data_IF_631448462574
#
_entry.id   IF_631448462574
#
_cell.length_a   1.000
_cell.length_b   1.000
_cell.length_c   1.000
_cell.angle_alpha   90.00
_cell.angle_beta   90.00
_cell.angle_gamma   90.00
#
_symmetry.space_group_name_H-M   'P 1'
#
loop_
_entity.id
_entity.type
_entity.pdbx_description
1 polymer ?
#
# COMPACT_ATOMS: atom_id res chain seq x y z
N UNK A 1 3.41 8.33 -28.29
CA UNK A 1 2.55 9.53 -28.19
C UNK A 1 3.67 11.13 -28.34
N UNK A 2 3.74 11.67 -29.94
CA UNK A 2 4.69 12.70 -29.69
C UNK A 2 4.09 13.50 -28.55
N UNK A 3 5.61 14.23 -28.05
CA UNK A 3 5.43 14.98 -26.75
C UNK A 3 4.26 16.78 -27.35
N UNK A 4 3.15 16.74 -27.47
CA UNK A 4 2.65 17.65 -27.63
C UNK A 4 4.10 18.70 -27.13
N UNK A 5 3.84 19.76 -28.12
CA UNK A 5 4.83 20.73 -27.60
C UNK A 5 3.64 22.15 -26.97
N UNK A 6 3.50 21.68 -25.85
CA UNK A 6 2.53 22.21 -24.63
C UNK A 6 3.02 23.56 -24.72
N UNK A 7 3.72 24.32 -24.97
CA UNK A 7 3.86 26.28 -25.21
C UNK A 7 3.51 26.33 -26.22
N UNK A 8 3.58 25.47 -27.59
CA UNK A 8 3.15 25.96 -29.10
C UNK A 8 1.42 25.67 -28.56
N UNK A 9 0.71 25.04 -28.27
CA UNK A 9 -0.53 24.65 -28.12
C UNK A 9 -1.09 25.93 -27.15
N UNK A 10 -0.39 26.07 -26.54
CA UNK A 10 -0.53 27.52 -25.17
C UNK A 10 -1.04 28.46 -25.36
N UNK A 11 -0.03 28.87 -26.66
CA UNK A 11 -0.18 29.87 -27.54
C UNK A 11 -1.09 29.84 -28.18
N UNK A 12 -1.22 29.54 -29.06
CA UNK A 12 -2.16 28.11 -30.46
C UNK A 12 -4.08 29.10 -29.29
N UNK A 13 -4.00 28.34 -28.20
CA UNK A 13 -5.36 28.30 -27.51
C UNK A 13 -5.60 30.01 -26.78
N UNK A 14 -4.61 30.45 -26.41
CA UNK A 14 -4.26 32.28 -25.90
C UNK A 14 -4.96 33.11 -27.13
N UNK A 15 -4.99 32.63 -27.89
CA UNK A 15 -5.24 33.36 -29.62
C UNK A 15 -6.42 33.52 -29.75
N UNK A 16 -7.41 32.31 -29.28
CA UNK A 16 -8.57 32.04 -30.42
C UNK A 16 -10.19 33.27 -29.32
N UNK A 17 -10.61 34.01 -29.57
CA UNK A 17 -11.54 34.06 -29.46
C UNK A 17 -12.28 33.75 -28.27
N UNK A 18 -12.87 35.05 -27.26
CA UNK A 18 -14.02 34.44 -26.08
C UNK A 18 -14.88 33.17 -26.97
N UNK A 19 -15.55 33.62 -28.19
CA UNK A 19 -16.65 33.24 -28.29
C UNK A 19 -16.28 31.71 -29.53
N UNK A 20 -14.92 31.13 -29.14
CA UNK A 20 -14.06 30.07 -30.15
C UNK A 20 -13.98 29.14 -28.59
N UNK A 21 -13.85 29.72 -27.45
CA UNK A 21 -13.70 28.68 -26.52
C UNK A 21 -14.20 27.57 -26.23
N UNK A 22 -15.58 27.68 -26.54
CA UNK A 22 -16.64 26.47 -26.27
C UNK A 22 -16.14 25.54 -27.20
N UNK A 23 -16.11 25.63 -28.34
CA UNK A 23 -15.28 24.72 -29.38
C UNK A 23 -13.99 24.53 -29.12
N UNK A 24 -13.49 25.16 -28.91
CA UNK A 24 -11.73 24.83 -27.93
C UNK A 24 -11.65 24.13 -26.83
N UNK A 25 -12.78 24.19 -26.14
CA UNK A 25 -13.24 22.98 -24.49
C UNK A 25 -12.16 21.89 -25.02
N UNK A 26 -12.26 21.38 -25.40
CA UNK A 26 -11.91 19.54 -25.24
C UNK A 26 -10.18 19.73 -25.80
N UNK A 27 -9.94 20.74 -26.34
CA UNK A 27 -8.32 21.19 -27.04
C UNK A 27 -7.74 21.36 -25.83
N UNK A 28 -8.71 22.20 -24.63
CA UNK A 28 -8.22 22.88 -23.66
C UNK A 28 -7.98 22.26 -22.79
N UNK A 29 -9.27 21.29 -22.61
CA UNK A 29 -9.21 19.94 -21.38
C UNK A 29 -7.79 18.95 -21.47
N UNK A 30 -7.66 18.82 -22.49
CA UNK A 30 -6.35 17.43 -23.22
C UNK A 30 -4.59 18.52 -22.90
N UNK A 31 -4.78 19.79 -23.12
CA UNK A 31 -3.63 21.04 -22.63
C UNK A 31 -3.63 20.33 -21.16
N UNK A 32 -4.57 20.55 -20.34
CA UNK A 32 -4.58 20.80 -19.09
C UNK A 32 -4.26 19.73 -18.62
N UNK A 33 -5.00 18.62 -18.83
CA UNK A 33 -4.49 16.64 -18.74
C UNK A 33 -2.68 16.94 -19.19
N UNK A 34 -2.09 17.48 -20.02
CA UNK A 34 -0.90 17.12 -20.12
C UNK A 34 -0.13 17.42 -19.00
N UNK A 35 -0.59 18.74 -18.93
CA UNK A 35 0.17 19.52 -17.91
C UNK A 35 0.01 19.23 -16.22
N UNK A 36 -1.24 18.73 -15.98
CA UNK A 36 -1.47 17.96 -14.96
C UNK A 36 -0.64 16.49 -14.57
N UNK A 37 -0.76 15.74 -15.78
CA UNK A 37 0.03 15.01 -15.48
C UNK A 37 1.74 14.91 -15.75
N UNK A 38 2.16 16.54 -16.02
CA UNK A 38 3.41 17.33 -15.59
C UNK A 38 3.73 17.72 -13.94
N UNK A 39 2.56 17.44 -13.42
CA UNK A 39 2.75 18.76 -12.33
C UNK A 39 2.74 19.78 -12.26
N UNK A 40 2.24 20.40 -13.37
CA UNK A 40 2.06 21.76 -13.41
C UNK A 40 1.09 22.30 -12.89
N UNK A 41 0.98 22.81 -11.68
CA UNK A 41 -0.36 23.68 -11.21
C UNK A 41 -1.37 24.70 -12.33
N UNK A 42 -0.64 24.99 -13.40
CA UNK A 42 -1.44 25.59 -14.37
C UNK A 42 -2.82 24.73 -14.93
N UNK A 43 -2.23 23.62 -15.07
CA UNK A 43 -3.66 23.09 -15.34
C UNK A 43 -4.73 22.61 -14.64
N UNK A 44 -4.85 22.50 -13.65
CA UNK A 44 -6.20 22.65 -12.72
C UNK A 44 -6.59 23.95 -12.89
N UNK A 45 -5.64 24.70 -12.83
CA UNK A 45 -6.61 26.28 -12.40
C UNK A 45 -7.59 26.61 -14.10
N UNK A 46 -6.63 26.14 -15.08
CA UNK A 46 -7.14 26.10 -16.79
C UNK A 46 -8.54 25.08 -17.03
N UNK A 47 -8.50 24.40 -15.76
CA UNK A 47 -10.27 23.70 -15.87
C UNK A 47 -11.51 24.10 -14.96
N UNK A 48 -10.85 24.82 -14.00
CA UNK A 48 -12.37 25.47 -12.59
C UNK A 48 -13.39 25.49 -13.87
N UNK A 49 -12.78 26.28 -14.88
CA UNK A 49 -14.27 27.00 -15.57
C UNK A 49 -15.23 26.12 -16.12
N UNK A 50 -14.46 24.77 -16.33
CA UNK A 50 -15.09 24.12 -17.25
C UNK A 50 -16.01 22.95 -16.58
N UNK A 51 -15.65 22.83 -14.84
CA UNK A 51 -16.79 22.03 -14.33
C UNK A 51 -18.13 22.52 -14.07
N UNK A 52 -18.55 23.72 -14.63
CA UNK A 52 -20.15 24.12 -14.48
C UNK A 52 -20.09 24.11 -15.85
N UNK A 53 -19.88 24.02 -16.87
CA UNK A 53 -19.77 23.71 -18.25
C UNK A 53 -21.37 23.05 -18.47
N UNK A 54 -22.09 23.80 -19.69
CA UNK A 54 -23.28 23.22 -20.06
C UNK A 54 -23.20 22.20 -20.41
N UNK A 55 -22.55 21.51 -21.36
CA UNK A 55 -22.68 20.21 -22.00
C UNK A 55 -21.71 19.33 -20.88
N UNK A 56 -22.37 18.38 -20.56
CA UNK A 56 -22.36 17.64 -19.04
C UNK A 56 -20.85 16.13 -19.66
N UNK A 57 -20.62 15.99 -20.66
CA UNK A 57 -19.39 15.37 -21.58
C UNK A 57 -18.22 16.28 -20.84
N UNK A 58 -18.06 17.47 -21.41
CA UNK A 58 -16.87 18.65 -21.00
C UNK A 58 -17.00 19.09 -19.64
N UNK A 59 -18.24 19.43 -19.16
CA UNK A 59 -17.90 18.93 -17.22
C UNK A 59 -17.55 17.85 -16.70
N UNK A 60 -17.81 16.64 -16.94
CA UNK A 60 -17.46 15.38 -16.74
C UNK A 60 -15.71 15.23 -16.53
N UNK A 61 -15.67 15.70 -17.86
CA UNK A 61 -14.27 15.60 -18.05
C UNK A 61 -13.31 16.31 -17.07
N UNK A 62 -13.83 17.74 -16.92
CA UNK A 62 -13.05 19.01 -16.35
C UNK A 62 -12.92 17.83 -14.80
N UNK A 63 -14.01 17.49 -14.11
CA UNK A 63 -14.27 17.13 -13.28
C UNK A 63 -13.40 15.89 -12.81
N UNK A 64 -13.14 14.79 -13.65
CA UNK A 64 -11.93 14.06 -13.92
C UNK A 64 -10.79 14.33 -13.67
N UNK A 65 -10.36 15.00 -14.62
CA UNK A 65 -8.91 15.89 -14.03
C UNK A 65 -8.31 16.48 -13.26
N UNK A 66 -9.42 17.02 -12.24
CA UNK A 66 -9.50 17.69 -10.76
C UNK A 66 -9.18 16.85 -9.97
N UNK A 67 -9.90 15.39 -10.38
CA UNK A 67 -9.67 14.19 -9.64
C UNK A 67 -8.35 13.63 -9.89
N UNK A 68 -8.47 13.34 -10.87
CA UNK A 68 -6.53 12.92 -11.20
C UNK A 68 -5.12 13.63 -10.71
N UNK A 69 -5.78 15.02 -10.52
CA UNK A 69 -4.91 15.95 -10.22
C UNK A 69 -4.73 16.00 -8.75
N UNK A 70 -5.68 15.70 -8.04
CA UNK A 70 -5.66 15.46 -6.48
C UNK A 70 -5.18 14.26 -6.26
N UNK A 71 -5.48 13.01 -7.08
CA UNK A 71 -4.70 11.57 -7.12
C UNK A 71 -2.85 11.96 -7.15
N UNK A 72 -2.83 12.78 -7.72
CA UNK A 72 -1.40 12.43 -8.22
C UNK A 72 -0.83 13.73 -7.04
N UNK A 73 -1.47 14.65 -6.32
CA UNK A 73 -1.06 15.90 -5.46
C UNK A 73 -1.87 14.94 -4.15
N UNK A 74 -1.71 13.74 -4.08
CA UNK A 74 -1.90 12.59 -2.60
C UNK A 74 -2.78 12.82 -1.89
N UNK A 75 -3.99 13.84 -2.33
CA UNK A 75 -5.21 14.09 -2.06
C UNK A 75 -6.41 13.13 -2.02
N UNK A 76 -6.53 12.15 -1.50
CA UNK A 76 -6.83 11.22 -1.80
C UNK A 76 -8.79 11.39 -1.36
N UNK A 77 -9.00 12.16 -0.76
CA UNK A 77 -10.35 12.92 -0.32
C UNK A 77 -11.18 13.50 -1.07
N UNK A 78 -10.19 14.54 -1.52
CA UNK A 78 -10.44 15.79 -2.71
C UNK A 78 -10.97 14.45 -3.91
N UNK A 79 -9.79 13.98 -4.32
CA UNK A 79 -10.01 13.07 -5.52
C UNK A 79 -11.43 12.20 -5.28
N UNK A 80 -11.79 12.04 -4.21
CA UNK A 80 -12.80 10.85 -4.01
C UNK A 80 -14.30 12.16 -4.43
N UNK A 81 -14.13 13.29 -3.66
CA UNK A 81 -15.49 14.18 -3.95
C UNK A 81 -15.66 14.49 -5.39
N UNK A 82 -14.42 14.89 -5.74
CA UNK A 82 -14.07 15.43 -7.33
C UNK A 82 -14.68 14.23 -8.39
N UNK A 83 -14.29 12.85 -8.14
CA UNK A 83 -14.40 11.91 -9.37
C UNK A 83 -16.00 11.35 -9.45
N UNK A 84 -16.65 11.58 -7.85
CA UNK A 84 -17.98 10.97 -7.52
C UNK A 84 -18.76 12.01 -8.59
N UNK A 85 -18.42 13.96 -8.52
CA UNK A 85 -18.82 14.73 -9.67
C UNK A 85 -18.89 14.52 -10.72
N UNK A 86 -17.67 13.59 -10.80
CA UNK A 86 -17.14 13.44 -12.64
C UNK A 86 -17.91 12.09 -13.42
N UNK A 87 -18.26 11.32 -12.42
CA UNK A 87 -19.18 9.96 -12.57
C UNK A 87 -20.74 10.63 -12.67
N UNK A 88 -21.41 11.74 -12.10
CA UNK A 88 -22.53 12.13 -12.11
C UNK A 88 -22.57 12.85 -12.91
N UNK A 89 -21.99 13.85 -13.82
CA UNK A 89 -21.99 14.74 -15.07
C UNK A 89 -21.58 13.29 -16.31
N UNK A 90 -21.17 12.15 -16.16
CA UNK A 90 -20.79 11.84 -17.11
C UNK A 90 -22.50 10.84 -17.31
N UNK A 91 -23.31 10.77 -16.22
CA UNK A 91 -24.07 9.73 -15.99
C UNK A 91 -25.38 10.81 -16.79
N UNK A 92 -25.33 12.15 -16.76
CA UNK A 92 -26.19 12.99 -17.28
C UNK A 92 -25.65 13.68 -18.52
N UNK A 93 -24.50 12.80 -19.37
CA UNK A 93 -24.21 13.24 -20.59
C UNK A 93 -24.19 11.90 -21.17
N UNK A 94 -24.58 10.96 -20.69
CA UNK A 94 -24.58 9.38 -20.87
C UNK A 94 -23.23 8.54 -21.77
N UNK A 95 -22.07 9.56 -21.19
CA UNK A 95 -21.01 9.00 -21.78
C UNK A 95 -20.04 7.82 -21.10
N UNK A 96 -20.67 6.34 -21.61
CA UNK A 96 -20.49 5.36 -20.64
C UNK A 96 -18.76 5.13 -20.68
N UNK A 97 -18.32 5.70 -21.82
CA UNK A 97 -16.80 5.51 -21.58
C UNK A 97 -16.47 6.34 -20.60
N UNK A 98 -16.40 7.79 -20.49
CA UNK A 98 -15.80 8.09 -19.67
C UNK A 98 -16.03 8.35 -18.51
N UNK A 99 -17.68 8.12 -18.10
CA UNK A 99 -17.96 6.97 -17.03
C UNK A 99 -16.62 5.93 -16.57
N UNK A 100 -17.04 4.88 -17.28
CA UNK A 100 -15.93 4.31 -17.15
C UNK A 100 -14.38 4.11 -16.43
N UNK A 101 -13.90 5.12 -17.50
CA UNK A 101 -12.50 4.95 -17.43
C UNK A 101 -12.44 6.28 -15.91
N UNK A 102 -13.49 7.23 -15.44
CA UNK A 102 -13.67 7.73 -14.26
C UNK A 102 -13.99 6.86 -12.95
N UNK A 103 -14.70 5.76 -13.33
CA UNK A 103 -14.52 4.66 -12.17
C UNK A 103 -13.83 4.50 -11.78
N UNK A 104 -12.39 3.81 -12.76
CA UNK A 104 -11.24 3.53 -12.30
C UNK A 104 -10.07 4.13 -11.38
N UNK A 105 -10.16 5.72 -11.64
CA UNK A 105 -9.98 6.49 -11.45
C UNK A 105 -10.31 6.44 -9.40
N UNK A 106 -11.68 6.55 -9.17
CA UNK A 106 -12.52 6.77 -8.12
C UNK A 106 -11.96 5.18 -7.23
N UNK A 107 -12.08 3.85 -8.14
CA UNK A 107 -11.61 2.71 -7.28
C UNK A 107 -10.09 3.34 -6.40
N UNK A 108 -9.45 3.81 -7.22
CA UNK A 108 -7.92 4.12 -6.81
C UNK A 108 -8.08 4.88 -5.50
N UNK A 109 -8.95 6.28 -5.69
CA UNK A 109 -9.35 7.38 -4.61
C UNK A 109 -9.84 6.69 -3.45
N UNK A 110 -10.78 6.02 -3.48
CA UNK A 110 -11.52 5.36 -2.32
C UNK A 110 -10.37 4.20 -1.71
N UNK A 111 -9.61 3.66 -2.35
CA UNK A 111 -8.65 2.62 -1.66
C UNK A 111 -7.87 3.56 -1.13
N UNK A 112 -7.11 4.87 -2.03
CA UNK A 112 -5.74 5.44 -1.42
C UNK A 112 -6.84 5.89 -0.29
N UNK A 113 -7.49 6.68 0.32
CA UNK A 113 -8.58 7.24 1.09
C UNK A 113 -8.92 6.02 2.58
N UNK A 114 -9.04 4.92 2.17
CA UNK A 114 -9.05 3.93 2.86
C UNK A 114 -10.59 3.58 3.48
N UNK A 115 -11.24 4.26 1.89
CA UNK A 115 -13.11 3.81 1.65
C UNK A 115 -12.88 2.05 1.39
N UNK A 116 -12.71 0.98 1.52
CA UNK A 116 -12.29 -0.16 1.14
C UNK A 116 -13.20 -0.70 1.05
N UNK A 117 -14.69 -0.70 1.74
CA UNK A 117 -15.99 -1.04 1.17
C UNK A 117 -16.18 -0.98 -0.44
N UNK A 118 -16.35 0.58 -0.26
CA UNK A 118 -16.57 1.14 -1.68
C UNK A 118 -15.64 0.90 -2.50
N UNK A 119 -14.28 1.00 -2.45
CA UNK A 119 -13.55 0.52 -3.96
C UNK A 119 -13.73 -1.15 -3.90
N UNK A 120 -14.09 -1.87 -3.04
CA UNK A 120 -14.36 -3.02 -3.27
C UNK A 120 -16.23 -3.40 -4.26
N UNK A 121 -17.13 -2.60 -3.92
CA UNK A 121 -17.85 -2.28 -4.51
C UNK A 121 -17.80 -2.12 -6.35
N UNK A 122 -16.62 -1.35 -6.00
CA UNK A 122 -16.10 -0.75 -7.74
C UNK A 122 -15.52 -2.19 -8.28
N UNK A 123 -14.86 -2.54 -7.35
CA UNK A 123 -14.13 -3.61 -8.21
C UNK A 123 -14.82 -5.03 -8.23
N UNK A 124 -15.52 -5.41 -7.73
CA UNK A 124 -16.73 -6.18 -7.83
C UNK A 124 -17.61 -6.37 -9.14
N UNK A 125 -17.44 -4.96 -9.85
CA UNK A 125 -18.35 -4.61 -10.38
C UNK A 125 -18.25 -5.42 -11.69
N UNK A 126 -16.72 -5.44 -11.90
CA UNK A 126 -16.33 -6.32 -12.89
C UNK A 126 -15.96 -7.37 -13.24
N UNK A 127 -16.53 -8.01 -12.05
CA UNK A 127 -16.51 -9.31 -12.19
C UNK A 127 -14.76 -10.02 -11.63
N UNK A 128 -14.84 -11.29 -12.51
CA UNK A 128 -12.81 -11.52 -12.19
C UNK A 128 -11.92 -10.83 -12.65
N UNK A 129 -10.62 -11.07 -12.35
CA UNK A 129 -9.92 -10.14 -13.34
C UNK A 129 -9.65 -10.21 -15.05
N UNK A 130 -9.96 -11.85 -15.65
CA UNK A 130 -9.69 -11.94 -16.64
C UNK A 130 -11.06 -11.22 -17.49
N UNK A 131 -12.59 -10.76 -16.58
CA UNK A 131 -13.60 -10.21 -17.42
C UNK A 131 -13.29 -8.32 -17.34
N UNK A 132 -12.12 -8.31 -17.05
CA UNK A 132 -11.81 -6.89 -17.51
C UNK A 132 -11.65 -6.29 -18.38
N UNK A 133 -12.27 -4.81 -18.47
CA UNK A 133 -12.29 -4.28 -20.13
C UNK A 133 -10.85 -4.53 -20.66
N UNK A 134 -10.99 -4.67 -22.22
CA UNK A 134 -9.82 -4.77 -23.37
C UNK A 134 -9.30 -3.60 -23.35
N UNK A 135 -8.01 -3.48 -23.63
CA UNK A 135 -7.07 -2.30 -23.97
C UNK A 135 -6.41 -1.80 -23.32
N UNK A 136 -6.33 -0.61 -23.31
CA UNK A 136 -5.29 0.59 -21.77
C UNK A 136 -6.19 0.68 -20.34
N UNK A 137 -7.21 0.41 -21.17
CA UNK A 137 -8.86 0.90 -19.85
C UNK A 137 -8.70 -0.18 -18.82
N UNK A 138 -8.72 -1.77 -19.50
CA UNK A 138 -8.38 -2.63 -18.87
C UNK A 138 -7.41 -3.03 -17.92
N UNK A 139 -6.17 -2.79 -18.40
CA UNK A 139 -5.18 -2.98 -17.63
C UNK A 139 -5.22 -1.68 -16.83
N UNK A 140 -5.64 -0.69 -17.11
CA UNK A 140 -5.11 0.93 -15.53
C UNK A 140 -6.57 0.12 -14.50
N UNK A 141 -7.33 -0.34 -14.83
CA UNK A 141 -8.54 -1.45 -13.99
C UNK A 141 -7.29 -2.18 -13.03
N UNK A 142 -7.17 -3.21 -14.31
CA UNK A 142 -6.01 -4.26 -13.17
C UNK A 142 -5.11 -3.54 -12.49
N UNK A 143 -4.23 -2.45 -12.77
CA UNK A 143 -3.22 -2.15 -11.52
C UNK A 143 -4.13 -1.57 -10.47
N UNK A 144 -5.32 -0.70 -10.75
CA UNK A 144 -5.71 -0.01 -9.57
C UNK A 144 -6.77 -0.93 -8.54
N UNK A 145 -7.30 -1.64 -9.35
CA UNK A 145 -7.88 -3.71 -8.39
C UNK A 145 -6.28 -4.22 -7.81
N UNK A 146 -5.42 -4.11 -8.19
CA UNK A 146 -4.59 -5.10 -7.33
C UNK A 146 -3.74 -3.76 -6.34
N UNK A 147 -3.75 -2.70 -6.65
CA UNK A 147 -3.04 -1.48 -5.51
C UNK A 147 -3.90 -1.43 -4.32
N UNK A 148 -5.68 -1.80 -4.75
CA UNK A 148 -6.59 -1.73 -3.49
C UNK A 148 -6.54 -3.27 -2.76
N UNK A 149 -6.38 -4.50 -3.72
CA UNK A 149 -6.03 -5.84 -3.07
C UNK A 149 -4.93 -5.65 -2.06
N UNK A 150 -3.95 -5.18 -2.57
CA UNK A 150 -2.91 -5.28 -1.95
C UNK A 150 -2.68 -4.04 -0.26
N UNK A 151 -3.24 -3.18 -0.73
CA UNK A 151 -3.96 -2.28 0.74
C UNK A 151 -5.04 -2.79 1.39
N UNK A 152 -5.58 -3.95 1.28
CA UNK A 152 -6.55 -4.82 1.81
C UNK A 152 -6.40 -5.98 2.41
N UNK A 153 -4.98 -6.17 1.77
CA UNK A 153 -4.03 -7.06 2.73
C UNK A 153 -4.20 -8.55 2.26
N UNK A 154 -5.08 -8.49 0.95
CA UNK A 154 -5.37 -9.57 -0.14
C UNK A 154 -4.29 -9.70 -1.30
N UNK A 155 -2.85 -10.05 -0.47
CA UNK A 155 -1.92 -9.93 -1.15
C UNK A 155 -1.75 -10.52 -2.29
N UNK A 156 -2.40 -12.17 -2.13
CA UNK A 156 -2.62 -13.24 -3.27
C UNK A 156 -3.48 -13.02 -4.36
N UNK A 157 -4.44 -12.03 -4.33
CA UNK A 157 -5.23 -11.79 -4.75
C UNK A 157 -4.53 -10.47 -6.29
N UNK A 158 -4.09 -9.50 -5.63
CA UNK A 158 -3.91 -9.00 -5.87
C UNK A 158 -2.27 -9.52 -7.31
N UNK A 159 -0.98 -10.27 -6.39
CA UNK A 159 -0.20 -10.73 -7.56
C UNK A 159 -0.94 -11.48 -8.93
N UNK A 160 -1.87 -12.03 -8.15
CA UNK A 160 -3.15 -12.86 -9.23
C UNK A 160 -3.46 -11.72 -10.44
N UNK A 161 -3.98 -10.58 -9.76
CA UNK A 161 -4.79 -10.11 -10.61
C UNK A 161 -3.10 -9.07 -11.58
N UNK A 162 -2.26 -8.89 -10.66
CA UNK A 162 -0.80 -8.04 -11.47
C UNK A 162 -0.49 -9.07 -12.68
N UNK A 163 -0.78 -10.55 -12.40
CA UNK A 163 0.21 -11.51 -13.57
C UNK A 163 -1.28 -11.09 -14.88
N UNK A 164 -2.52 -11.27 -14.42
CA UNK A 164 -3.36 -10.72 -15.45
C UNK A 164 -2.96 -9.52 -16.43
N UNK A 165 -2.46 -8.56 -15.74
CA UNK A 165 -2.50 -7.34 -16.47
C UNK A 165 -0.67 -6.97 -17.13
N UNK A 166 0.01 -8.19 -16.25
CA UNK A 166 1.27 -8.39 -17.26
C UNK A 166 1.00 -9.13 -18.45
N UNK A 167 0.52 -10.37 -18.59
CA UNK A 167 0.29 -10.98 -19.65
C UNK A 167 -0.87 -9.61 -20.52
N UNK A 168 -1.37 -8.86 -19.85
CA UNK A 168 -2.15 -8.17 -21.38
C UNK A 168 -1.29 -6.72 -21.55
N UNK A 169 -0.67 -6.55 -21.04
CA UNK A 169 0.46 -5.46 -21.00
C UNK A 169 1.90 -5.89 -22.03
N UNK A 170 1.89 -7.41 -22.34
CA UNK A 170 2.49 -8.37 -23.51
C UNK A 170 4.11 -7.66 -23.05
N UNK A 171 4.07 -7.77 -24.92
CA UNK A 171 5.34 -7.01 -25.20
C UNK A 171 5.58 -5.75 -25.89
N UNK A 172 4.02 -5.01 -25.59
CA UNK A 172 3.71 -3.76 -26.27
C UNK A 172 4.40 -2.39 -25.83
N UNK A 173 5.24 -2.35 -26.84
CA UNK A 173 6.11 -1.23 -26.94
C UNK A 173 5.58 0.09 -26.65
N UNK A 174 6.25 1.53 -25.83
CA UNK A 174 5.23 2.41 -25.46
C UNK A 174 5.20 2.59 -24.24
N UNK A 175 4.17 1.11 -23.42
CA UNK A 175 3.49 1.26 -22.15
C UNK A 175 4.60 1.16 -21.26
N UNK A 176 5.92 1.48 -21.09
CA UNK A 176 6.90 1.52 -20.26
C UNK A 176 6.38 1.93 -18.96
N UNK A 177 5.58 2.96 -18.82
CA UNK A 177 5.37 3.34 -17.41
C UNK A 177 3.63 2.87 -16.97
N UNK A 178 3.38 1.73 -17.56
CA UNK A 178 2.54 1.11 -16.84
C UNK A 178 2.88 -0.15 -16.14
N UNK A 179 3.87 -0.19 -17.13
CA UNK A 179 5.10 -1.51 -16.85
C UNK A 179 5.32 -1.38 -15.31
N UNK A 180 6.46 0.10 -15.69
CA UNK A 180 6.79 0.33 -14.03
C UNK A 180 6.03 0.63 -12.56
N UNK A 181 4.34 0.73 -12.85
CA UNK A 181 3.47 0.76 -12.39
C UNK A 181 3.62 -0.08 -11.71
N UNK A 182 3.12 -1.53 -12.78
CA UNK A 182 3.08 -2.72 -12.60
C UNK A 182 3.93 -3.33 -11.21
N UNK A 183 5.40 -3.16 -11.80
CA UNK A 183 6.51 -3.78 -11.19
C UNK A 183 6.50 -2.85 -9.75
N UNK A 184 6.29 -2.01 -9.67
CA UNK A 184 6.06 -1.56 -8.15
C UNK A 184 5.08 -1.17 -7.16
N UNK A 185 3.80 -1.71 -7.56
CA UNK A 185 2.91 -2.46 -6.97
C UNK A 185 3.43 -4.27 -6.43
N UNK A 186 3.99 -5.10 -7.38
CA UNK A 186 4.07 -6.35 -7.07
C UNK A 186 5.88 -6.47 -6.42
N UNK A 187 6.13 -5.50 -6.22
CA UNK A 187 7.28 -4.90 -5.66
C UNK A 187 7.23 -4.89 -4.04
N UNK A 188 5.78 -4.36 -4.02
CA UNK A 188 5.05 -3.88 -2.23
C UNK A 188 4.48 -5.18 -1.90
N UNK A 189 3.94 -5.69 -2.69
CA UNK A 189 3.51 -7.22 -2.79
C UNK A 189 4.55 -7.92 -1.90
N UNK A 190 5.85 -8.35 -2.63
CA UNK A 190 6.90 -8.97 -2.33
C UNK A 190 7.12 -8.92 -1.28
N UNK A 191 7.83 -7.82 -0.70
CA UNK A 191 7.96 -6.64 0.94
C UNK A 191 6.73 -7.33 1.65
N UNK A 192 6.05 -6.92 1.50
CA UNK A 192 4.45 -8.08 2.57
C UNK A 192 4.86 -9.29 2.60
N UNK A 193 5.42 -10.08 1.62
CA UNK A 193 4.90 -11.27 1.68
C UNK A 193 6.77 -11.83 2.04
N UNK A 194 7.65 -11.14 2.56
CA UNK A 194 8.89 -11.42 2.81
C UNK A 194 9.81 -12.04 1.96
N UNK A 195 9.86 -11.28 0.73
CA UNK A 195 10.84 -11.21 -0.62
C UNK A 195 11.21 -10.34 -0.66
N UNK A 196 12.52 -9.69 0.02
CA UNK A 196 13.22 -8.42 -0.43
C UNK A 196 13.71 -8.70 -1.22
N UNK A 197 14.33 -9.65 -1.62
CA UNK A 197 15.68 -9.81 -2.23
C UNK A 197 15.09 -9.64 -3.79
N UNK A 198 13.67 -10.12 -4.17
CA UNK A 198 13.14 -9.86 -5.49
C UNK A 198 12.29 -9.05 -5.69
N UNK A 199 11.93 -8.32 -4.24
CA UNK A 199 11.17 -7.06 -4.41
C UNK A 199 12.40 -6.11 -5.34
N UNK A 200 13.46 -6.27 -4.03
CA UNK A 200 14.42 -4.70 -4.75
C UNK A 200 14.68 -5.73 -6.26
N UNK A 201 14.95 -6.34 -6.81
CA UNK A 201 14.89 -6.94 -8.45
C UNK A 201 14.02 -5.82 -9.10
N UNK A 202 13.07 -6.29 -8.91
CA UNK A 202 11.69 -5.82 -9.65
C UNK A 202 11.66 -4.04 -9.61
N UNK A 203 12.40 -3.92 -8.31
CA UNK A 203 11.97 -2.38 -8.10
C UNK A 203 13.66 -1.50 -9.24
N UNK A 204 14.31 -2.40 -9.06
CA UNK A 204 15.61 -2.24 -9.82
C UNK A 204 15.56 -1.92 -11.61
N UNK A 205 14.53 -2.98 -11.43
CA UNK A 205 13.86 -2.78 -13.29
C UNK A 205 13.12 -1.74 -13.41
N UNK A 206 12.19 -1.52 -12.35
CA UNK A 206 11.37 -0.52 -12.52
C UNK A 206 12.02 1.03 -12.40
N UNK A 207 13.20 0.59 -12.20
CA UNK A 207 14.17 1.97 -12.09
C UNK A 207 15.02 2.31 -13.68
N UNK A 208 15.07 1.28 -14.43
CA UNK A 208 14.78 1.30 -15.84
C UNK A 208 14.03 1.53 -16.98
N UNK A 209 12.74 1.88 -16.40
CA UNK A 209 11.79 2.83 -17.32
C UNK A 209 11.41 3.72 -17.31
N UNK A 210 10.77 4.35 -18.08
CA UNK A 210 10.07 5.44 -18.00
C UNK A 210 9.33 6.11 -16.75
N UNK A 211 10.08 6.91 -16.50
CA UNK A 211 8.92 7.80 -15.33
C UNK A 211 8.11 8.57 -15.38
N UNK A 212 6.46 8.37 -14.79
CA UNK A 212 5.76 9.23 -15.24
C UNK A 212 6.22 10.57 -15.62
N UNK A 213 5.61 11.87 -16.02
CA UNK A 213 5.73 13.18 -15.92
C UNK A 213 5.91 13.79 -14.64
N UNK A 214 4.70 13.62 -13.45
CA UNK A 214 4.42 14.46 -12.26
C UNK A 214 5.94 13.67 -11.18
N UNK A 215 6.62 12.72 -11.56
CA UNK A 215 7.55 12.17 -10.84
C UNK A 215 8.81 12.32 -11.15
N UNK A 216 8.81 12.85 -12.53
CA UNK A 216 10.48 13.25 -12.92
C UNK A 216 10.86 14.76 -12.69
N UNK A 217 9.71 15.69 -12.25
CA UNK A 217 9.68 16.71 -11.39
C UNK A 217 10.11 16.86 -10.00
N UNK A 218 9.94 16.12 -8.90
CA UNK A 218 9.57 15.46 -7.72
C UNK A 218 11.40 14.31 -7.72
N UNK A 219 11.53 13.69 -9.06
CA UNK A 219 12.85 12.89 -8.47
C UNK A 219 13.87 13.99 -8.58
N UNK A 220 13.87 15.17 -9.15
CA UNK A 220 15.16 16.10 -8.55
C UNK A 220 15.53 16.58 -7.42
N UNK A 221 13.99 16.70 -6.87
CA UNK A 221 14.07 16.87 -5.45
C UNK A 221 14.64 15.62 -4.70
N UNK A 222 14.25 14.40 -4.85
CA UNK A 222 14.26 13.46 -4.57
C UNK A 222 15.58 12.94 -4.86
N UNK A 223 16.72 13.41 -5.75
CA UNK A 223 18.29 13.41 -6.07
C UNK A 223 18.61 14.59 -5.15
N UNK A 224 18.44 15.32 -4.99
CA UNK A 224 18.96 16.19 -3.64
C UNK A 224 18.95 15.60 -2.71
N UNK A 225 18.22 14.03 -2.33
CA UNK A 225 18.05 13.76 -0.28
C UNK A 225 18.82 12.35 -0.72
N UNK A 226 18.94 12.01 -2.28
CA UNK A 226 20.34 10.87 -2.35
C UNK A 226 21.36 11.27 -2.56
N UNK A 227 22.30 12.70 -2.50
CA UNK A 227 23.71 12.80 -2.86
C UNK A 227 23.40 13.52 -0.83
N UNK A 228 22.21 13.80 -0.27
CA UNK A 228 22.74 13.71 1.52
C UNK A 228 22.95 12.05 1.67
N UNK A 229 24.35 11.81 1.43
CA UNK A 229 25.12 10.70 2.08
C UNK A 229 25.60 11.41 3.36
N UNK A 230 25.05 12.57 4.13
CA UNK A 230 24.85 13.16 5.23
C UNK A 230 23.49 12.98 5.94
N UNK A 231 22.83 11.96 6.23
CA UNK A 231 21.50 12.18 6.81
C UNK A 231 21.62 12.98 8.25
N UNK A 232 22.55 13.19 8.74
CA UNK A 232 22.97 13.71 9.59
C UNK A 232 22.51 15.43 9.51
N UNK A 233 23.24 15.41 8.06
CA UNK A 233 22.92 16.96 8.10
C UNK A 233 21.53 17.56 7.59
N UNK A 234 20.45 16.83 7.11
CA UNK A 234 19.13 16.75 6.31
C UNK A 234 18.78 16.76 7.76
N UNK A 235 18.71 16.07 8.89
CA UNK A 235 18.27 15.91 10.16
C UNK A 235 18.32 16.99 11.04
N UNK A 236 19.66 18.08 10.93
CA UNK A 236 19.53 19.34 11.60
C UNK A 236 18.81 20.26 11.10
N UNK A 237 18.48 20.10 9.62
CA UNK A 237 17.53 21.13 8.44
C UNK A 237 15.74 20.64 8.41
N UNK A 238 15.74 19.92 9.18
CA UNK A 238 14.26 19.74 9.39
C UNK A 238 13.64 20.30 10.60
N UNK A 239 12.78 21.71 9.79
CA UNK A 239 12.13 22.89 10.61
C UNK A 239 11.48 22.36 11.41
N UNK A 240 11.46 23.14 12.74
CA UNK A 240 10.57 22.49 13.72
C UNK A 240 9.28 22.57 13.70
N UNK A 241 8.76 21.96 14.04
CA UNK A 241 7.34 21.90 14.36
C UNK A 241 6.37 23.11 13.91
N UNK A 242 6.92 23.87 13.86
CA UNK A 242 6.20 25.24 13.72
C UNK A 242 6.10 26.34 12.24
N UNK A 243 7.18 25.69 11.78
CA UNK A 243 7.28 25.51 9.84
C UNK A 243 6.60 24.56 9.62
N UNK A 244 5.57 25.16 8.44
CA UNK A 244 4.60 24.65 7.65
C UNK A 244 4.79 23.72 6.82
N UNK A 245 6.00 22.95 6.57
CA UNK A 245 6.52 21.74 5.75
C UNK A 245 5.74 20.56 5.88
N UNK A 246 4.52 20.49 5.13
CA UNK A 246 3.70 19.13 5.68
C UNK A 246 4.95 17.75 5.25
N UNK A 247 5.02 17.01 6.31
CA UNK A 247 5.95 15.66 5.99
C UNK A 247 5.02 14.82 5.26
N UNK A 248 5.30 14.69 4.30
CA UNK A 248 4.85 13.38 2.98
C UNK A 248 4.96 11.75 3.63
N UNK A 249 3.45 11.01 3.77
CA UNK A 249 3.94 10.28 3.94
C UNK A 249 5.10 9.12 2.85
N UNK A 250 4.99 9.24 1.68
CA UNK A 250 6.03 8.66 0.61
C UNK A 250 7.25 9.04 1.23
N UNK A 251 7.52 10.38 1.35
CA UNK A 251 8.73 10.73 2.07
C UNK A 251 9.27 10.52 3.47
N UNK A 252 8.79 10.18 3.97
CA UNK A 252 9.01 9.19 5.30
C UNK A 252 9.23 7.81 5.11
N UNK A 253 8.03 7.12 4.07
CA UNK A 253 9.00 5.52 3.85
C UNK A 253 9.88 5.33 3.19
N UNK A 254 10.14 6.43 2.37
CA UNK A 254 11.45 6.26 1.51
C UNK A 254 12.62 7.00 2.15
N UNK A 255 12.55 7.37 3.20
CA UNK A 255 13.62 8.04 4.80
C UNK A 255 13.86 6.37 5.63
N UNK A 256 12.16 6.05 5.97
CA UNK A 256 12.77 4.77 6.73
C UNK A 256 13.34 3.52 5.73
N UNK A 257 12.99 3.18 4.43
CA UNK A 257 14.27 2.58 3.71
C UNK A 257 15.57 2.91 3.52
N UNK A 258 15.65 4.51 3.37
CA UNK A 258 17.35 4.73 3.24
C UNK A 258 18.38 4.39 4.76
N UNK A 259 17.31 4.72 5.75
CA UNK A 259 17.49 4.27 7.43
C UNK A 259 17.84 2.34 7.47
N UNK A 260 16.98 1.74 6.76
CA UNK A 260 16.89 -0.08 6.82
C UNK A 260 18.31 0.07 5.82
N UNK A 261 18.37 0.50 5.17
CA UNK A 261 19.85 0.16 4.07
C UNK A 261 21.11 0.85 4.74
N UNK A 262 21.35 1.42 5.99
CA UNK A 262 22.58 2.01 6.65
C UNK A 262 23.20 0.88 7.45
N UNK A 263 24.15 0.52 7.50
CA UNK A 263 24.99 -1.17 8.34
C UNK A 263 25.09 -0.71 9.79
N UNK A 264 25.01 0.55 9.98
CA UNK A 264 24.91 0.87 11.37
C UNK A 264 24.00 2.28 11.91
N UNK A 265 23.28 1.94 12.69
CA UNK A 265 21.66 2.90 13.17
C UNK A 265 22.19 3.79 14.60
N UNK A 266 22.19 5.13 14.70
CA UNK A 266 22.32 5.71 15.62
C UNK A 266 21.28 6.22 16.23
N UNK A 267 21.18 6.39 17.79
CA UNK A 267 20.10 6.80 18.53
C UNK A 267 19.43 8.12 18.21
N UNK A 268 20.56 8.94 17.62
CA UNK A 268 19.50 10.36 16.54
C UNK A 268 18.50 9.73 15.58
N UNK A 269 18.83 8.70 15.02
CA UNK A 269 17.88 8.34 13.63
C UNK A 269 16.47 7.96 14.52
N UNK A 270 16.23 6.89 15.60
CA UNK A 270 15.18 6.93 16.47
C UNK A 270 14.47 7.94 16.50
N UNK A 271 15.41 8.84 17.35
CA UNK A 271 14.33 10.64 17.56
C UNK A 271 13.99 11.19 16.79
N UNK A 272 14.87 10.74 15.02
CA UNK A 272 14.06 11.45 14.23
C UNK A 272 12.92 11.03 13.27
N UNK A 273 12.77 9.76 13.33
CA UNK A 273 12.02 8.97 12.93
C UNK A 273 10.87 8.94 13.70
N UNK A 274 10.60 9.00 15.34
CA UNK A 274 9.77 9.79 16.06
C UNK A 274 9.15 10.61 16.07
N UNK A 275 9.87 11.93 15.58
CA UNK A 275 9.65 13.42 15.63
C UNK A 275 8.30 13.68 13.92
N UNK A 276 9.46 13.05 12.82
CA UNK A 276 8.45 12.59 11.27
C UNK A 276 7.30 12.19 11.67
N UNK A 277 6.86 11.23 12.55
CA UNK A 277 5.69 10.46 12.78
C UNK A 277 5.05 11.00 13.38
N UNK A 278 5.55 11.84 14.49
CA UNK A 278 4.69 12.83 15.09
C UNK A 278 3.97 14.05 14.40
N UNK A 279 5.02 14.31 13.17
CA UNK A 279 4.14 15.39 12.47
C UNK A 279 3.20 14.99 11.44
N UNK A 280 3.29 13.45 11.17
CA UNK A 280 1.68 12.94 10.58
C UNK A 280 0.57 12.61 11.63
N UNK A 281 1.04 12.29 12.69
CA UNK A 281 -0.17 12.06 13.50
C UNK A 281 -1.46 13.12 13.36
N UNK A 282 -2.66 12.42 13.74
CA UNK A 282 -3.69 12.85 13.81
C UNK A 282 -4.38 13.78 12.62
N UNK A 283 -3.49 13.59 11.38
CA UNK A 283 -4.56 14.26 10.10
C UNK A 283 -5.16 13.34 9.35
N UNK A 284 -6.04 13.71 8.74
CA UNK A 284 -7.48 13.04 8.29
C UNK A 284 -7.05 12.72 7.33
N UNK A 285 -7.45 11.34 6.67
CA UNK A 285 -7.06 10.46 5.45
C UNK A 285 -5.60 9.76 5.58
N UNK A 286 -4.85 10.03 6.45
CA UNK A 286 -3.76 9.40 6.54
C UNK A 286 -3.39 8.10 7.42
N UNK A 287 -4.53 7.82 8.17
CA UNK A 287 -4.43 6.82 9.45
C UNK A 287 -4.01 5.75 8.76
N UNK A 288 -4.08 5.26 7.98
CA UNK A 288 -3.78 3.45 7.58
C UNK A 288 -2.13 3.86 7.40
N UNK A 289 -1.73 5.07 6.78
CA UNK A 289 -0.38 5.38 6.14
C UNK A 289 0.38 5.49 7.26
N UNK A 290 -0.24 6.24 8.28
CA UNK A 290 0.57 6.53 9.63
C UNK A 290 0.60 5.43 10.37
N UNK A 291 -0.50 4.20 10.55
CA UNK A 291 -0.30 3.25 11.16
C UNK A 291 0.75 1.79 10.46
N UNK A 292 0.45 2.09 9.15
CA UNK A 292 1.91 1.20 8.50
C UNK A 292 3.39 2.11 9.00
N UNK A 293 3.60 3.22 8.46
CA UNK A 293 4.67 4.02 9.07
C UNK A 293 5.13 3.68 10.39
N UNK A 294 4.48 3.69 11.36
CA UNK A 294 4.59 3.08 12.70
C UNK A 294 4.93 2.07 13.07
N UNK A 295 4.31 0.90 12.43
CA UNK A 295 4.84 -0.19 12.23
C UNK A 295 6.30 -0.44 11.52
N UNK A 296 6.33 -0.02 10.42
CA UNK A 296 7.66 -0.45 9.75
C UNK A 296 8.98 0.43 11.05
N UNK A 297 8.76 1.79 11.05
CA UNK A 297 9.45 2.27 11.97
C UNK A 297 10.01 1.62 13.37
N UNK A 298 9.06 1.14 13.78
CA UNK A 298 9.00 -0.12 14.95
C UNK A 298 9.87 -1.00 14.96
N UNK A 299 9.27 -1.78 14.07
CA UNK A 299 10.04 -3.00 13.55
C UNK A 299 11.61 -2.67 13.21
N UNK A 300 12.24 -1.58 12.21
CA UNK A 300 13.05 -1.20 11.90
C UNK A 300 14.20 -0.97 12.74
N UNK A 301 13.68 -0.25 13.96
CA UNK A 301 14.15 -0.15 15.44
C UNK A 301 14.38 -0.94 16.35
N UNK A 302 13.41 -1.92 16.47
CA UNK A 302 13.49 -3.56 16.67
C UNK A 302 14.77 -3.84 16.42
N UNK A 303 14.99 -3.97 15.21
CA UNK A 303 16.27 -4.82 14.59
C UNK A 303 17.30 -3.44 15.15
N UNK A 304 17.79 -2.75 15.64
CA UNK A 304 18.48 -1.92 15.38
C UNK A 304 19.53 -2.01 17.09
N UNK A 305 19.29 -2.62 17.48
CA UNK A 305 20.02 -3.13 18.71
C UNK A 305 18.87 -2.55 20.29
N UNK A 306 19.66 -3.17 21.12
CA UNK A 306 18.93 -2.27 22.82
C UNK A 306 18.73 -1.07 23.11
N UNK A 307 19.43 -0.56 22.30
CA UNK A 307 19.28 1.20 22.57
C UNK A 307 18.08 1.89 21.92
N UNK A 308 17.54 1.50 21.03
CA UNK A 308 16.75 1.19 20.40
C UNK A 308 14.87 1.01 20.98
N UNK A 309 15.42 0.20 21.26
CA UNK A 309 13.94 -0.49 22.38
C UNK A 309 12.59 0.11 22.85
N UNK A 310 13.03 0.96 23.68
CA UNK A 310 12.14 2.29 24.21
C UNK A 310 11.22 2.51 23.06
N UNK A 311 12.38 3.27 22.06
CA UNK A 311 11.45 3.85 21.09
C UNK A 311 10.89 2.93 19.91
N UNK A 312 11.39 2.07 19.34
CA UNK A 312 10.55 0.82 19.30
C UNK A 312 9.46 0.09 19.97
N UNK A 313 9.06 -0.39 21.18
CA UNK A 313 7.82 -0.11 22.01
C UNK A 313 6.89 0.67 22.03
N UNK A 314 7.53 2.04 21.89
CA UNK A 314 6.42 3.12 21.59
C UNK A 314 5.96 3.15 20.48
N UNK A 315 6.71 3.09 19.39
CA UNK A 315 5.99 2.91 18.17
C UNK A 315 5.40 1.63 17.66
N UNK A 316 5.72 0.98 18.18
CA UNK A 316 4.74 -0.56 18.18
C UNK A 316 3.49 -0.65 19.09
N UNK A 317 3.07 -0.01 20.15
CA UNK A 317 2.27 0.31 20.53
C UNK A 317 1.00 1.21 19.94
N UNK A 318 1.69 2.02 19.23
CA UNK A 318 0.92 2.92 18.71
C UNK A 318 0.36 2.51 17.34
N UNK A 319 1.22 1.69 16.61
CA UNK A 319 0.65 1.25 15.40
C UNK A 319 0.02 0.07 15.33
N UNK A 320 -0.21 -0.71 17.09
CA UNK A 320 -0.81 -1.34 17.19
C UNK A 320 -2.53 -1.37 17.63
N UNK A 321 -2.33 -0.21 18.26
CA UNK A 321 -3.71 0.59 18.73
C UNK A 321 -4.38 1.48 17.22
N UNK A 322 -3.90 1.91 15.83
CA UNK A 322 -4.22 2.49 14.96
C UNK A 322 -4.64 1.34 13.76
N UNK A 323 -3.93 0.07 14.33
CA UNK A 323 -3.75 -1.17 13.39
C UNK A 323 -5.66 -2.01 13.75
N UNK A 324 -5.86 -1.85 14.98
CA UNK A 324 -6.99 -2.45 15.57
C UNK A 324 -8.41 -1.69 15.02
N UNK A 325 -8.67 -0.45 15.08
CA UNK A 325 -9.51 0.19 13.84
C UNK A 325 -9.60 0.10 12.78
N UNK A 326 -8.55 -0.36 11.88
CA UNK A 326 -8.43 -0.38 10.41
C UNK A 326 -8.82 -1.30 9.53
N UNK A 327 -9.95 -1.74 8.76
CA UNK A 327 -10.09 -2.80 7.92
C UNK A 327 -9.47 -3.21 6.95
N UNK A 328 -9.59 -4.47 6.98
CA UNK A 328 -8.20 -4.79 5.95
C UNK A 328 -6.97 -5.13 6.59
N UNK A 329 -6.64 -4.25 8.09
CA UNK A 329 -5.41 -4.35 8.55
C UNK A 329 -4.59 -5.69 9.34
N UNK A 330 -5.40 -6.72 8.99
CA UNK A 330 -5.35 -8.25 10.02
C UNK A 330 -3.60 -8.55 9.92
N UNK A 331 -3.06 -8.42 8.58
CA UNK A 331 -2.00 -8.72 8.51
C UNK A 331 -0.49 -8.12 9.15
N UNK A 332 -1.07 -6.78 9.01
CA UNK A 332 0.18 -5.88 9.66
C UNK A 332 -0.39 -5.96 11.49
N UNK A 333 -1.75 -6.13 11.47
CA UNK A 333 -1.69 -6.48 12.80
C UNK A 333 -1.38 -7.86 13.59
N UNK A 334 -1.23 -8.68 12.89
CA UNK A 334 -0.73 -10.01 13.19
C UNK A 334 1.21 -9.52 13.36
N UNK A 335 1.25 -8.91 12.44
CA UNK A 335 3.03 -8.22 12.41
C UNK A 335 3.35 -7.45 13.63
N UNK A 336 2.50 -6.81 13.96
CA UNK A 336 2.79 -5.48 14.77
C UNK A 336 2.46 -6.39 16.23
N UNK A 337 1.46 -7.46 16.23
CA UNK A 337 1.68 -8.14 17.41
C UNK A 337 3.01 -9.03 18.02
N UNK A 338 3.53 -9.68 16.69
CA UNK A 338 4.77 -10.67 16.51
C UNK A 338 5.65 -9.45 17.18
N UNK A 339 6.10 -8.35 16.16
CA UNK A 339 7.52 -7.47 16.15
C UNK A 339 7.37 -7.01 18.06
N UNK A 340 5.90 -6.83 18.72
CA UNK A 340 6.09 -6.28 19.84
C UNK A 340 6.42 -7.08 20.90
N UNK A 341 5.72 -8.25 20.15
CA UNK A 341 5.63 -9.48 21.92
C UNK A 341 7.28 -10.24 21.62
N UNK A 342 8.15 -10.18 20.44
CA UNK A 342 9.67 -10.50 20.53
C UNK A 342 10.11 -9.66 21.14
N UNK A 343 9.79 -8.09 21.41
CA UNK A 343 10.41 -6.78 22.24
C UNK A 343 10.01 -7.31 23.39
N UNK A 344 8.99 -7.31 24.09
CA UNK A 344 8.85 -7.32 25.42
C UNK A 344 10.31 -7.77 26.05
N UNK A 345 10.31 -7.34 27.13
CA UNK A 345 11.01 -8.12 28.04
C UNK A 345 10.30 -9.54 29.44
N UNK A 346 11.29 -9.73 29.62
CA UNK A 346 10.64 -11.36 30.48
C UNK A 346 9.91 -10.91 31.68
N UNK A 347 10.38 -9.58 32.18
CA UNK A 347 8.99 -8.89 33.14
C UNK A 347 7.78 -9.15 32.57
N UNK A 348 7.49 -8.95 31.54
CA UNK A 348 6.18 -8.46 30.38
C UNK A 348 5.68 -10.31 29.98
N UNK A 349 6.66 -11.47 30.40
CA UNK A 349 5.83 -12.64 29.63
C UNK A 349 4.95 -13.12 29.72
N UNK A 350 3.75 -12.66 30.29
CA UNK A 350 2.08 -13.07 30.07
C UNK A 350 1.65 -11.98 28.62
N UNK A 351 2.25 -10.62 28.76
CA UNK A 351 1.78 -10.18 27.71
C UNK A 351 2.07 -9.94 26.34
N UNK A 352 3.63 -10.43 26.47
CA UNK A 352 4.78 -10.96 25.47
C UNK A 352 3.70 -12.18 24.51
N UNK A 353 3.50 -13.02 25.65
CA UNK A 353 3.10 -14.54 24.81
C UNK A 353 1.57 -14.75 24.21
N UNK A 354 0.61 -13.59 25.31
CA UNK A 354 -0.76 -13.68 24.43
C UNK A 354 -0.52 -12.27 23.16
N UNK A 355 0.54 -11.75 22.71
CA UNK A 355 0.23 -11.17 21.88
C UNK A 355 1.30 -11.86 21.22
N UNK A 356 2.09 -12.66 20.89
CA UNK A 356 2.77 -13.82 20.50
C UNK A 356 1.85 -15.10 19.89
N UNK A 357 0.61 -15.60 20.31
CA UNK A 357 -0.09 -16.47 20.36
C UNK A 357 -1.08 -16.06 19.38
N UNK A 358 -1.77 -14.53 19.68
CA UNK A 358 -2.58 -13.60 18.07
C UNK A 358 -1.64 -13.43 17.00
N UNK A 359 -0.75 -13.09 17.06
CA UNK A 359 -0.09 -12.67 16.44
C UNK A 359 0.02 -13.86 15.16
N UNK A 360 1.41 -15.02 15.83
CA UNK A 360 1.24 -16.09 15.12
C UNK A 360 -0.32 -16.97 14.36
N UNK A 361 -1.09 -16.89 14.85
CA UNK A 361 -2.47 -16.97 14.30
C UNK A 361 -2.76 -16.33 13.14
N UNK A 362 -2.78 -14.56 13.19
CA UNK A 362 -2.84 -14.24 12.55
C UNK A 362 -1.95 -14.18 11.21
N UNK A 363 -0.95 -14.08 11.44
CA UNK A 363 0.30 -14.67 10.42
C UNK A 363 0.23 -16.04 9.78
N UNK A 364 -0.44 -17.35 10.42
CA UNK A 364 -1.05 -18.30 9.92
C UNK A 364 -2.10 -18.41 8.69
N UNK A 365 -2.84 -17.92 8.98
CA UNK A 365 -4.14 -17.12 8.60
C UNK A 365 -3.78 -17.03 6.94
N UNK A 366 -3.13 -15.84 7.13
CA UNK A 366 -1.97 -15.13 5.96
C UNK A 366 -1.26 -15.70 4.99
N UNK A 367 -0.83 -16.81 5.48
CA UNK A 367 0.00 -17.94 4.89
C UNK A 367 -0.58 -18.65 4.07
N UNK A 368 -1.67 -19.05 4.33
CA UNK A 368 -2.61 -20.09 3.80
C UNK A 368 -3.37 -18.70 2.42
N UNK A 369 -3.40 -17.92 1.83
CA UNK A 369 -3.86 -17.48 0.76
C UNK A 369 -2.65 -17.06 0.28
N UNK A 370 -1.77 -18.01 0.52
CA UNK A 370 -0.26 -17.52 -0.59
C UNK A 370 -0.83 -19.40 -1.60
N UNK A 371 -0.34 -19.05 -2.67
CA UNK A 371 -0.94 -20.12 -3.36
C UNK A 371 0.54 -20.94 -3.65
N UNK A 372 1.50 -19.90 -3.86
CA UNK A 372 2.85 -20.44 -3.91
C UNK A 372 3.82 -21.04 -2.77
N UNK A 373 4.26 -22.01 -3.19
CA UNK A 373 4.82 -23.03 -2.21
C UNK A 373 6.12 -22.32 -1.42
N UNK A 374 6.98 -21.59 -2.33
CA UNK A 374 8.20 -20.90 -1.71
C UNK A 374 8.07 -19.63 -1.28
N UNK A 375 6.72 -18.86 -0.94
CA UNK A 375 6.41 -18.03 -0.69
C UNK A 375 5.92 -18.17 1.08
N UNK A 376 5.14 -19.62 0.97
CA UNK A 376 4.59 -19.57 2.05
C UNK A 376 6.14 -20.48 3.08
N UNK A 377 6.99 -20.89 2.19
CA UNK A 377 8.08 -21.38 3.33
C UNK A 377 9.23 -20.24 3.64
N UNK A 378 9.14 -18.97 2.65
CA UNK A 378 10.06 -17.74 3.13
C UNK A 378 9.25 -17.05 4.21
N UNK A 379 7.73 -16.98 4.06
CA UNK A 379 6.64 -16.72 5.45
C UNK A 379 7.35 -17.32 6.42
N UNK A 380 6.77 -18.90 6.44
CA UNK A 380 6.83 -19.42 7.97
C UNK A 380 8.71 -19.55 8.44
N UNK A 381 9.54 -19.38 7.47
CA UNK A 381 10.78 -19.11 7.70
C UNK A 381 11.44 -18.03 8.65
N UNK A 382 10.58 -16.71 8.32
CA UNK A 382 11.34 -15.34 8.32
C UNK A 382 9.85 -15.11 9.46
N UNK A 383 9.07 -15.06 9.53
CA UNK A 383 7.92 -14.27 10.19
C UNK A 383 7.41 -15.45 11.15
N UNK A 384 6.62 -16.48 11.01
CA UNK A 384 6.34 -17.53 12.05
C UNK A 384 7.70 -18.43 13.52
N UNK A 385 7.94 -18.88 12.70
CA UNK A 385 9.01 -19.41 13.19
C UNK A 385 10.13 -19.07 14.04
N UNK A 386 10.29 -17.31 13.74
CA UNK A 386 11.09 -16.68 15.27
C UNK A 386 9.92 -16.18 15.83
N UNK A 387 8.94 -16.52 16.01
CA UNK A 387 7.75 -16.04 16.89
C UNK A 387 7.05 -17.24 17.63
N UNK A 388 6.94 -18.40 16.80
CA UNK A 388 6.81 -19.56 17.65
C UNK A 388 8.27 -20.05 18.91
N UNK A 389 9.49 -19.75 18.32
CA UNK A 389 10.46 -19.65 19.11
C UNK A 389 10.52 -19.31 20.63
N UNK A 390 10.05 -17.45 20.06
CA UNK A 390 9.58 -16.81 21.33
C UNK A 390 8.44 -17.30 22.26
N UNK A 391 7.70 -17.79 21.72
CA UNK A 391 6.43 -18.35 22.46
C UNK A 391 6.95 -19.33 22.77
N UNK A 392 7.35 -20.55 22.89
CA UNK A 392 7.68 -21.76 23.25
C UNK A 392 8.99 -21.45 24.57
N UNK A 393 9.96 -20.25 24.40
CA UNK A 393 10.61 -20.10 25.64
C UNK A 393 9.92 -19.67 26.41
N UNK A 394 8.68 -18.40 26.19
CA UNK A 394 8.27 -17.67 27.55
C UNK A 394 7.20 -19.07 27.67
N UNK A 395 6.56 -20.01 26.95
CA UNK A 395 5.66 -20.70 27.69
C UNK A 395 6.01 -21.84 28.17
N UNK A 396 7.49 -22.38 28.09
CA UNK A 396 8.19 -23.40 29.15
C UNK A 396 8.53 -23.37 30.33
N UNK A 397 8.35 -22.05 30.96
CA UNK A 397 8.49 -21.81 31.99
C UNK A 397 7.21 -21.73 32.92
N UNK A 398 6.04 -21.24 32.56
CA UNK A 398 4.95 -21.19 32.69
C UNK A 398 3.28 -22.00 32.49
N UNK A 399 3.38 -22.21 31.37
CA UNK A 399 2.25 -23.24 30.74
C UNK A 399 2.86 -24.27 29.50
N UNK A 400 3.31 -25.65 30.29
CA UNK A 400 3.80 -26.58 29.31
C UNK A 400 3.39 -27.20 28.49
N UNK A 401 1.64 -26.75 28.87
CA UNK A 401 0.82 -27.79 27.49
C UNK A 401 0.99 -27.02 26.33
N UNK A 402 0.64 -25.18 26.47
CA UNK A 402 1.20 -24.72 25.24
C UNK A 402 2.20 -24.57 24.32
N UNK A 403 3.43 -24.43 25.45
CA UNK A 403 4.96 -24.68 24.68
C UNK A 403 4.52 -26.17 23.89
N UNK A 404 3.96 -27.53 24.38
CA UNK A 404 3.76 -28.80 23.68
C UNK A 404 2.78 -28.35 22.02
N UNK A 405 1.65 -27.65 23.00
CA UNK A 405 0.62 -27.37 21.06
C UNK A 405 1.57 -26.49 20.45
N UNK A 406 2.25 -25.21 20.54
CA UNK A 406 3.23 -24.74 20.00
C UNK A 406 4.19 -25.70 19.12
N UNK A 407 4.68 -26.46 19.81
CA UNK A 407 5.78 -27.29 19.07
C UNK A 407 5.42 -27.72 18.41
N UNK A 408 4.25 -28.69 18.67
CA UNK A 408 3.38 -29.43 17.55
C UNK A 408 2.99 -28.46 16.32
N UNK A 409 2.39 -27.41 16.63
CA UNK A 409 2.12 -26.62 15.66
C UNK A 409 2.96 -26.24 14.73
N UNK A 410 4.68 -26.00 15.19
CA UNK A 410 6.07 -25.88 14.33
C UNK A 410 6.09 -26.96 13.12
N UNK A 411 5.84 -27.93 13.92
CA UNK A 411 6.28 -29.35 12.93
C UNK A 411 5.13 -29.76 11.97
N UNK A 412 3.79 -29.74 12.28
CA UNK A 412 2.98 -29.63 10.94
C UNK A 412 2.84 -28.11 10.08
N UNK A 413 2.86 -26.74 10.83
CA UNK A 413 2.93 -25.80 9.80
C UNK A 413 4.04 -25.91 8.70
N UNK A 414 2.74 -25.21 7.63
CA UNK A 414 4.10 -25.70 6.22
C UNK A 414 3.09 -26.65 5.43
N UNK A 415 2.57 -27.69 6.52
CA UNK A 415 2.21 -28.97 5.86
C UNK A 415 0.82 -28.52 5.03
N UNK A 416 0.57 -28.26 3.37
CA UNK A 416 -0.65 -27.98 3.40
C UNK A 416 -1.14 -29.29 2.25
N UNK A 417 -2.61 -29.79 2.74
CA UNK A 417 -3.47 -30.88 2.13
C UNK A 417 -4.12 -30.18 0.81
N UNK A 418 -3.62 -31.01 0.28
CA UNK A 418 -4.73 -30.95 -0.87
C UNK A 418 -6.58 -30.84 -0.50
N UNK A 419 -6.94 -29.85 -0.93
CA UNK A 419 -8.41 -29.46 -0.39
C UNK A 419 -9.17 -30.79 -1.50
N UNK A 420 -9.03 -31.73 -1.01
CA UNK A 420 -10.33 -33.24 -1.19
C UNK A 420 -11.14 -33.15 -0.67
N UNK A 421 -12.26 -32.39 -1.30
CA UNK A 421 -13.78 -31.72 -0.55
C UNK A 421 -14.22 -33.13 0.28
N UNK A 422 -13.81 -34.51 0.28
CA UNK A 422 -14.10 -35.91 0.91
C UNK A 422 -13.70 -36.47 1.77
N UNK A 423 -12.03 -35.78 2.04
CA UNK A 423 -11.67 -36.62 3.49
C UNK A 423 -11.55 -35.62 4.53
N UNK A 424 -12.18 -35.82 5.45
CA UNK A 424 -11.70 -35.74 6.61
C UNK A 424 -10.56 -35.52 7.27
N UNK A 425 -9.92 -34.88 7.91
CA UNK A 425 -8.71 -34.86 8.32
C UNK A 425 -8.00 -36.15 9.22
N UNK A 426 -7.55 -36.70 8.86
CA UNK A 426 -6.77 -37.83 10.03
C UNK A 426 -5.95 -37.38 10.84
N UNK A 427 -5.68 -35.89 10.97
CA UNK A 427 -4.90 -35.57 11.88
C UNK A 427 -5.67 -34.27 12.47
N UNK A 428 -5.88 -34.18 14.07
CA UNK A 428 -6.70 -33.21 14.67
C UNK A 428 -5.69 -32.07 14.22
N UNK A 429 -6.77 -30.75 13.93
CA UNK A 429 -5.66 -29.31 13.71
C UNK A 429 -5.30 -29.21 15.08
N UNK A 430 -3.96 -28.67 15.49
CA UNK A 430 -3.54 -28.10 16.76
C UNK A 430 -4.02 -26.72 17.23
N UNK A 431 -4.34 -26.80 18.65
CA UNK A 431 -5.33 -25.50 19.53
C UNK A 431 -3.74 -25.04 20.35
N UNK A 432 -4.31 -24.25 20.28
CA UNK A 432 -3.70 -23.17 21.51
C UNK A 432 -4.50 -23.00 22.19
N UNK A 433 -4.02 -22.75 24.05
CA UNK A 433 -4.50 -22.32 24.72
C UNK A 433 -4.09 -21.22 24.80
N UNK A 434 -5.04 -19.95 25.44
CA UNK A 434 -4.68 -18.51 25.32
C UNK A 434 -4.33 -18.80 27.19
N UNK A 435 -3.36 -17.58 27.30
CA UNK A 435 -3.62 -17.14 28.90
C UNK A 435 -4.80 -17.24 30.14
N UNK A 436 -5.67 -16.82 29.06
CA UNK A 436 -7.20 -17.05 30.21
C UNK A 436 -7.96 -18.25 29.73
N UNK A 437 -6.94 -19.46 29.26
CA UNK A 437 -7.58 -20.62 28.99
C UNK A 437 -8.70 -21.31 28.59
N UNK A 438 -8.74 -19.89 27.05
CA UNK A 438 -9.31 -20.27 25.79
C UNK A 438 -8.73 -20.98 25.28
N UNK A 439 -9.82 -21.89 24.18
CA UNK A 439 -8.72 -22.93 23.29
C UNK A 439 -8.75 -21.88 21.95
N UNK A 440 -8.20 -21.71 21.17
CA UNK A 440 -8.09 -21.46 19.83
C UNK A 440 -6.89 -22.14 19.26
N UNK A 441 -7.71 -22.86 17.44
CA UNK A 441 -6.75 -23.20 16.81
C UNK A 441 -5.69 -21.96 15.55
N UNK A 442 -4.44 -22.60 15.80
CA UNK A 442 -3.66 -22.29 14.59
C UNK A 442 -3.63 -22.90 13.28
N UNK A 443 -3.85 -21.72 12.23
CA UNK A 443 -4.57 -22.18 10.93
C UNK A 443 -5.58 -22.48 10.49
N UNK A 444 -6.22 -21.40 9.30
CA UNK A 444 -7.40 -20.87 9.23
C UNK A 444 -8.18 -21.35 9.63
N UNK A 445 -9.66 -21.16 10.52
CA UNK A 445 -10.75 -21.34 10.61
C UNK A 445 -11.60 -21.93 9.82
N UNK A 446 -11.66 -22.04 7.99
CA UNK A 446 -12.52 -22.35 7.56
C UNK A 446 -12.05 -23.23 6.25
N UNK A 447 -10.47 -23.61 6.60
CA UNK A 447 -10.81 -24.88 5.00
C UNK A 447 -9.27 -25.49 4.67
N UNK A 448 -8.40 -24.67 5.67
CA UNK A 448 -7.20 -25.66 5.63
C UNK A 448 -6.96 -26.89 6.50
N UNK A 449 -6.97 -28.29 5.97
CA UNK A 449 -6.53 -28.91 6.71
C UNK A 449 -4.79 -29.34 6.80
N UNK A 450 -4.06 -29.75 7.91
CA UNK A 450 -2.68 -29.69 7.76
C UNK A 450 -2.75 -31.73 7.90
N UNK A 451 -1.74 -32.12 7.65
CA UNK A 451 -1.28 -33.28 7.85
C UNK A 451 -0.13 -33.51 8.96
#
# INVERSE_FOLDING_TARGET
>A
ARACDSAQQAVLLGRLPAASRDLAAPACLELAACRIRRGDPAGTQAIAGFTTHPDAGIAGWAWRLLGEAALLAERPFEAVATLLNAVAENQRGKDGYHEAGTRVLLLLAFSRAGHLEDADRLSFRYGAPSDAPQGLLGIRFLLARAEHEHRSGRIGEALGTLEVAETRLGATSGLGVLRRELLTIRAGCLDDWCQPDEADRLRAEAGKLPLPAHLATSANASQTLRDAQDATRWLGEIPHPGASTRADPQAVAALLRDLAALPQRKPDHAAVVCRLLDSLAGRPGLERDEALLLLEAGSLLAGSGPEHRVAAERLLRRALVRLEFLEGAEQWLAQARVTLGQLLPDSERDQALDLLVRGIQGLDEQRFQMLNRSYRDGWLTRREHPAIARAIELASGTDAALAADLITFSRVAGVLVPQDDRQVPLVPVPRLRYIDGTESRLGSAGSCNFL
#
